data_IF_615419522183
#
_entry.id   IF_615419522183
#
_cell.length_a   1.000
_cell.length_b   1.000
_cell.length_c   1.000
_cell.angle_alpha   90.00
_cell.angle_beta   90.00
_cell.angle_gamma   90.00
#
_symmetry.space_group_name_H-M   'P 1'
#
loop_
_entity.id
_entity.type
_entity.pdbx_description
1 polymer ?
#
# COMPACT_ATOMS: atom_id res chain seq x y z
N UNK A 1 6.15 -10.63 1.56
CA UNK A 1 6.48 -9.72 0.97
C UNK A 1 6.53 -9.33 -0.55
N UNK A 2 6.02 -10.55 -1.38
CA UNK A 2 5.21 -9.83 -3.10
C UNK A 2 4.40 -8.57 -2.47
N UNK A 3 3.60 -8.79 -1.64
CA UNK A 3 2.71 -7.47 -1.82
C UNK A 3 3.39 -6.09 -1.62
N UNK A 4 4.46 -6.44 -1.21
CA UNK A 4 5.70 -4.64 -0.74
C UNK A 4 6.31 -4.71 -2.11
N UNK A 5 6.63 -5.88 -2.96
CA UNK A 5 7.16 -5.14 -4.13
C UNK A 5 5.79 -5.39 -5.44
N UNK A 6 5.11 -5.53 -5.23
CA UNK A 6 3.67 -5.35 -6.16
C UNK A 6 3.12 -3.94 -5.97
N UNK A 7 3.19 -3.08 -4.48
CA UNK A 7 2.88 -2.17 -4.04
C UNK A 7 3.80 -0.84 -4.79
N UNK A 8 5.41 -1.50 -4.69
CA UNK A 8 6.12 -0.45 -5.49
C UNK A 8 5.95 -0.21 -6.68
N UNK A 9 5.67 -1.23 -7.33
CA UNK A 9 5.58 -1.44 -9.27
C UNK A 9 4.24 -0.58 -9.86
N UNK A 10 3.24 -1.03 -8.48
CA UNK A 10 1.77 0.12 -8.67
C UNK A 10 2.30 1.47 -8.12
N UNK A 11 2.86 1.60 -7.36
CA UNK A 11 3.34 3.44 -7.29
C UNK A 11 4.00 3.60 -8.35
N UNK A 12 4.99 2.91 -8.58
CA UNK A 12 5.93 3.20 -9.78
C UNK A 12 5.17 4.12 -11.27
N UNK A 13 3.60 3.10 -11.52
CA UNK A 13 3.29 2.66 -12.81
C UNK A 13 1.60 3.72 -12.64
N UNK A 14 1.09 4.23 -11.41
CA UNK A 14 0.22 5.13 -11.42
C UNK A 14 0.18 6.59 -10.47
N UNK A 15 -1.06 7.12 -10.61
CA UNK A 15 -1.00 8.34 -9.95
C UNK A 15 -1.93 9.11 -8.69
N UNK A 16 -2.62 7.25 -8.67
CA UNK A 16 -3.47 7.20 -7.87
C UNK A 16 -3.78 6.05 -6.96
N UNK A 17 -3.89 5.82 -5.41
CA UNK A 17 -4.53 4.33 -5.31
C UNK A 17 -5.92 4.48 -4.05
N UNK A 18 -6.55 3.81 -4.72
CA UNK A 18 -7.78 3.46 -4.00
C UNK A 18 -8.03 1.63 -2.66
N UNK A 19 -7.85 2.81 -1.66
CA UNK A 19 -8.01 1.41 -0.71
C UNK A 19 -9.32 1.39 -0.04
N UNK A 20 -9.69 0.06 -0.58
CA UNK A 20 -10.81 -0.38 0.33
C UNK A 20 -11.22 -2.04 1.21
N UNK A 21 -11.24 -1.66 2.27
CA UNK A 21 -11.34 -2.68 3.53
C UNK A 21 -12.55 -3.38 2.77
N UNK A 22 -11.57 -4.62 2.91
CA UNK A 22 -12.28 -6.01 2.14
C UNK A 22 -12.83 -6.79 3.62
N UNK A 23 -14.07 -8.02 3.88
CA UNK A 23 -13.84 -8.87 4.49
C UNK A 23 -12.32 -9.86 5.19
N UNK A 24 -11.91 -10.00 3.75
CA UNK A 24 -10.61 -10.67 4.25
C UNK A 24 -9.19 -10.08 4.23
N UNK A 25 -9.14 -8.57 3.76
CA UNK A 25 -8.19 -7.77 3.66
C UNK A 25 -8.37 -6.34 3.42
N UNK A 26 -7.01 -5.85 2.78
CA UNK A 26 -6.92 -4.20 2.00
C UNK A 26 -7.29 -4.14 0.51
N UNK A 27 -8.21 -3.64 -0.15
CA UNK A 27 -7.69 -4.19 -1.42
C UNK A 27 -7.36 -2.98 -1.84
N UNK A 28 -6.05 -2.99 -2.69
CA UNK A 28 -4.93 -1.79 -3.68
C UNK A 28 -5.45 -1.70 -4.63
N UNK A 29 -5.83 -0.36 -5.49
CA UNK A 29 -6.39 -0.48 -6.44
C UNK A 29 -5.27 0.46 -7.30
N UNK A 30 -4.75 0.68 -8.27
CA UNK A 30 -3.81 1.74 -8.72
C UNK A 30 -4.17 2.02 -10.02
N UNK A 31 -4.61 3.20 -10.12
CA UNK A 31 -5.14 4.50 -11.50
C UNK A 31 -4.16 5.28 -11.84
N UNK A 32 -4.34 4.96 -13.34
CA UNK A 32 -3.48 5.90 -14.07
C UNK A 32 -4.08 6.64 -15.18
N UNK A 33 -4.67 7.83 -15.61
CA UNK A 33 -5.67 8.02 -16.43
C UNK A 33 -6.40 7.66 -16.41
N UNK A 34 -7.34 7.50 -15.58
CA UNK A 34 -8.96 7.21 -15.01
C UNK A 34 -8.85 5.88 -15.29
N UNK A 35 -7.81 4.64 -15.28
CA UNK A 35 -7.77 3.39 -15.67
C UNK A 35 -7.21 2.60 -14.73
N UNK A 36 -7.45 1.23 -14.16
CA UNK A 36 -6.95 0.75 -13.09
C UNK A 36 -6.13 -0.30 -13.93
N UNK A 37 -4.56 0.16 -13.34
CA UNK A 37 -3.59 -0.44 -14.05
C UNK A 37 -3.01 -2.03 -13.08
N UNK A 38 -3.66 -1.75 -11.96
CA UNK A 38 -3.09 -3.06 -11.19
C UNK A 38 -3.99 -3.21 -10.00
N UNK A 39 -4.28 -4.77 -9.60
CA UNK A 39 -5.16 -4.82 -8.04
C UNK A 39 -4.82 -5.68 -7.27
N UNK A 40 -4.41 -5.88 -6.14
CA UNK A 40 -4.73 -6.56 -5.39
C UNK A 40 -4.90 -6.71 -3.55
N UNK A 41 -5.24 -7.58 -3.52
CA UNK A 41 -5.65 -7.79 -2.01
C UNK A 41 -4.24 -7.90 -0.88
N UNK A 42 -4.29 -6.72 -0.08
CA UNK A 42 -3.19 -7.28 0.95
C UNK A 42 -3.85 -7.49 2.11
N UNK A 43 -3.01 -8.82 2.69
CA UNK A 43 -3.66 -10.13 3.66
C UNK A 43 -2.76 -9.82 4.58
N UNK A 44 -1.52 -8.92 5.08
CA UNK A 44 -0.72 -8.76 5.38
C UNK A 44 -0.87 -7.36 6.44
N UNK A 45 -1.41 -8.07 7.63
CA UNK A 45 -1.82 -6.83 8.90
C UNK A 45 -0.81 -5.29 9.02
N UNK A 46 0.28 -6.22 8.71
CA UNK A 46 1.55 -4.35 8.97
C UNK A 46 1.08 -3.65 7.87
N UNK A 47 1.37 -4.68 6.68
CA UNK A 47 0.96 -3.58 5.59
C UNK A 47 -0.12 -3.36 5.24
N UNK A 48 -1.64 -3.83 5.93
CA UNK A 48 -2.68 -3.15 6.12
C UNK A 48 -2.90 -1.94 6.70
N UNK A 49 -2.09 -2.31 7.96
CA UNK A 49 -2.38 -1.39 9.00
C UNK A 49 -1.53 -0.20 8.27
N UNK A 50 -0.55 0.30 7.83
CA UNK A 50 0.80 1.39 7.53
C UNK A 50 -0.24 1.45 6.21
N UNK A 51 -0.67 1.07 5.09
CA UNK A 51 -1.87 1.78 4.04
C UNK A 51 -2.97 2.55 4.33
N UNK A 52 -3.08 1.78 5.11
CA UNK A 52 -4.98 2.68 5.93
C UNK A 52 -4.65 4.04 6.28
N UNK A 53 -3.22 4.35 6.86
CA UNK A 53 -3.20 6.04 7.61
C UNK A 53 -2.79 6.64 6.66
N UNK A 54 -2.56 6.38 5.23
CA UNK A 54 -1.96 6.81 3.52
C UNK A 54 -3.13 7.68 3.00
N UNK A 55 -4.05 7.47 3.22
CA UNK A 55 -4.61 8.16 2.12
C UNK A 55 -6.46 9.36 3.07
N UNK A 56 -6.75 9.89 2.84
CA UNK A 56 -8.44 9.99 3.19
C UNK A 56 -9.77 9.36 2.30
N UNK A 57 -10.27 8.75 3.16
CA UNK A 57 -11.70 7.95 3.23
C UNK A 57 -10.95 7.53 2.12
N UNK A 58 -9.63 6.63 2.06
CA UNK A 58 -9.28 5.26 1.20
C UNK A 58 -8.39 5.87 -0.10
N UNK A 59 -8.71 6.97 -0.59
CA UNK A 59 -8.27 7.43 -1.95
C UNK A 59 -6.83 8.24 -1.20
N UNK A 60 -5.54 8.31 -2.08
CA UNK A 60 -4.49 8.43 -1.79
C UNK A 60 -3.75 8.55 -3.38
N UNK A 61 -4.21 10.11 -3.57
CA UNK A 61 -3.79 11.13 -4.74
C UNK A 61 -2.69 12.36 -4.36
N UNK A 62 -2.01 12.64 -5.47
CA UNK A 62 -1.87 14.30 -5.26
C UNK A 62 -0.68 14.08 -4.25
N UNK A 63 -0.51 14.55 -3.48
CA UNK A 63 0.57 15.14 -2.62
C UNK A 63 0.63 13.89 -1.58
N UNK A 64 -0.26 13.07 -1.20
CA UNK A 64 -0.36 12.02 -0.17
C UNK A 64 0.14 10.70 -1.03
N UNK A 65 -0.19 10.65 -2.26
CA UNK A 65 0.26 9.76 -3.44
C UNK A 65 2.37 9.72 -3.40
N UNK A 66 2.43 11.31 -3.49
CA UNK A 66 3.58 11.60 -4.20
C UNK A 66 4.79 10.93 -2.35
N UNK A 67 3.90 11.71 -1.49
CA UNK A 67 5.07 11.34 -0.26
C UNK A 67 5.19 9.69 -0.10
N UNK A 68 3.93 8.97 -0.46
CA UNK A 68 3.66 7.38 -0.69
C UNK A 68 4.83 6.69 -0.87
N UNK A 69 5.05 7.31 -2.12
CA UNK A 69 5.83 6.74 -3.57
C UNK A 69 6.92 6.98 -3.33
N UNK A 70 7.35 8.30 -2.45
CA UNK A 70 9.03 8.54 -2.28
C UNK A 70 9.23 7.82 -0.99
N UNK A 71 8.40 7.91 0.16
CA UNK A 71 8.51 7.12 1.33
C UNK A 71 8.05 5.68 1.37
N UNK A 72 8.32 5.30 0.18
CA UNK A 72 7.98 3.92 -0.19
C UNK A 72 8.47 2.87 0.99
N UNK A 73 10.42 2.84 0.59
CA UNK A 73 11.82 2.41 1.16
C UNK A 73 11.43 2.72 3.07
N UNK A 74 10.98 3.73 3.37
CA UNK A 74 10.76 3.79 4.88
C UNK A 74 9.37 2.80 5.37
N UNK A 75 8.86 2.83 4.37
CA UNK A 75 7.61 1.74 5.04
C UNK A 75 7.46 0.66 4.16
N UNK A 76 8.57 0.44 3.65
CA UNK A 76 8.69 -1.42 3.48
C UNK A 76 9.67 -1.83 4.78
N UNK A 77 10.48 -0.79 5.44
CA UNK A 77 11.61 -0.90 5.71
C UNK A 77 10.82 -1.25 7.66
N UNK A 78 9.42 -0.33 7.82
CA UNK A 78 8.84 -0.31 9.15
C UNK A 78 7.87 -1.54 9.03
N UNK A 79 7.38 -2.09 8.32
CA UNK A 79 6.44 -3.35 8.02
C UNK A 79 7.38 -4.35 7.63
N UNK A 80 8.62 -4.78 7.60
CA UNK A 80 9.62 -5.64 7.35
C UNK A 80 10.06 -5.92 8.99
N UNK A 81 10.14 -5.12 9.64
CA UNK A 81 10.87 -4.75 11.25
C UNK A 81 10.08 -5.41 11.88
N UNK A 82 8.58 -4.92 11.72
CA UNK A 82 7.29 -5.20 13.20
C UNK A 82 7.14 -6.39 12.63
N UNK A 83 6.99 -7.16 11.56
CA UNK A 83 7.07 -8.22 11.36
C UNK A 83 7.92 -9.28 11.85
N UNK A 84 9.33 -9.22 11.93
CA UNK A 84 10.25 -9.86 12.73
C UNK A 84 10.24 -9.70 14.44
N UNK A 85 9.96 -8.35 14.36
CA UNK A 85 9.43 -8.17 15.88
C UNK A 85 8.08 -9.35 16.40
N UNK A 86 7.51 -9.59 15.69
CA UNK A 86 6.15 -10.62 15.47
C UNK A 86 6.54 -12.07 15.95
N UNK A 87 7.75 -12.46 15.00
CA UNK A 87 7.94 -13.60 14.88
C UNK A 87 9.21 -14.10 15.75
N UNK A 88 9.79 -13.03 16.51
CA UNK A 88 10.89 -13.01 17.82
C UNK A 88 10.05 -13.16 18.73
N UNK A 89 9.08 -12.93 19.77
CA UNK A 89 8.04 -12.62 20.68
C UNK A 89 7.27 -13.62 20.41
#
# INVERSE_FOLDING_TARGET
>A
MEELDRLKKGLENSQTMVLKNCENGLTCSFIKYGLVQDNFLVKDEELKNALSQTGVNGIVEGNNFERLRNNYGWLSVRVKTRKLLKELA
#
